data_IF_020148988450
#
_entry.id   IF_020148988450
#
_cell.length_a   1.000
_cell.length_b   1.000
_cell.length_c   1.000
_cell.angle_alpha   90.00
_cell.angle_beta   90.00
_cell.angle_gamma   90.00
#
_symmetry.space_group_name_H-M   'P 1'
#
loop_
_entity.id
_entity.type
_entity.pdbx_description
1 polymer ?
#
# COMPACT_ATOMS: atom_id res chain seq x y z
N UNK A 1 1.25 -45.98 -20.02
CA UNK A 1 0.85 -44.55 -20.46
C UNK A 1 1.90 -43.40 -19.33
N UNK A 2 2.30 -43.74 -18.28
CA UNK A 2 2.97 -43.04 -17.31
C UNK A 2 4.09 -41.95 -17.31
N UNK A 3 4.77 -43.13 -18.19
CA UNK A 3 6.65 -42.54 -18.62
C UNK A 3 6.48 -41.22 -19.71
N UNK A 4 5.35 -41.14 -20.75
CA UNK A 4 5.24 -40.25 -21.63
C UNK A 4 4.97 -38.83 -20.96
N UNK A 5 4.12 -38.98 -20.15
CA UNK A 5 3.62 -37.66 -19.50
C UNK A 5 4.89 -36.92 -18.45
N UNK A 6 5.61 -38.04 -17.90
CA UNK A 6 6.67 -38.07 -17.03
C UNK A 6 7.87 -36.87 -17.86
N UNK A 7 8.15 -37.74 -18.72
CA UNK A 7 8.96 -37.01 -19.68
C UNK A 7 8.85 -35.83 -20.33
N UNK A 8 7.42 -35.53 -20.62
CA UNK A 8 7.45 -33.90 -21.56
C UNK A 8 7.04 -33.01 -20.33
N UNK A 9 6.80 -33.36 -18.68
CA UNK A 9 6.62 -32.29 -18.08
C UNK A 9 7.73 -31.92 -17.55
N UNK A 10 8.77 -32.80 -17.14
CA UNK A 10 10.52 -32.71 -17.28
C UNK A 10 10.89 -31.92 -17.94
N UNK A 11 10.77 -31.92 -19.31
CA UNK A 11 11.24 -31.09 -19.94
C UNK A 11 10.63 -29.70 -20.08
N UNK A 12 9.19 -29.31 -20.09
CA UNK A 12 8.45 -28.45 -19.40
C UNK A 12 9.00 -27.47 -18.33
N UNK A 13 9.22 -28.46 -17.05
CA UNK A 13 9.74 -27.75 -16.11
C UNK A 13 11.09 -27.26 -16.08
N UNK A 14 12.40 -27.99 -17.13
CA UNK A 14 13.57 -27.30 -17.34
C UNK A 14 13.32 -25.95 -18.39
N UNK A 15 12.16 -26.17 -19.17
CA UNK A 15 11.86 -24.76 -19.62
C UNK A 15 11.68 -23.72 -18.75
N UNK A 16 10.77 -24.20 -17.98
CA UNK A 16 10.23 -22.98 -16.96
C UNK A 16 11.51 -22.64 -16.69
N UNK A 17 12.24 -23.39 -16.15
CA UNK A 17 13.55 -22.90 -14.94
C UNK A 17 14.68 -21.83 -15.91
N UNK A 18 14.56 -22.25 -17.19
CA UNK A 18 15.30 -21.91 -18.09
C UNK A 18 14.77 -20.17 -18.47
N UNK A 19 13.53 -20.12 -18.27
CA UNK A 19 12.83 -19.05 -18.46
C UNK A 19 12.94 -17.89 -17.40
N UNK A 20 13.23 -18.41 -16.50
CA UNK A 20 12.58 -17.61 -15.13
C UNK A 20 14.25 -17.48 -14.65
N UNK A 21 15.20 -18.29 -14.80
CA UNK A 21 16.44 -18.03 -14.70
C UNK A 21 17.36 -16.75 -15.84
N UNK A 22 16.73 -16.89 -17.01
CA UNK A 22 17.16 -16.31 -17.98
C UNK A 22 16.89 -14.75 -18.07
N UNK A 23 15.42 -14.54 -17.33
CA UNK A 23 14.78 -13.06 -17.48
C UNK A 23 15.59 -12.34 -16.64
N UNK A 24 16.32 -11.34 -17.91
CA UNK A 24 17.34 -10.23 -17.18
C UNK A 24 16.40 -9.27 -16.26
N UNK A 25 15.81 -9.39 -15.76
CA UNK A 25 14.75 -8.59 -14.80
C UNK A 25 14.14 -7.63 -15.50
N UNK A 26 13.55 -6.32 -15.03
CA UNK A 26 13.25 -5.59 -15.63
C UNK A 26 14.20 -4.52 -16.40
N UNK A 27 13.93 -3.90 -17.54
CA UNK A 27 14.89 -3.15 -18.43
C UNK A 27 15.57 -2.14 -17.22
N UNK A 28 17.04 -1.92 -17.75
CA UNK A 28 17.86 -1.26 -16.83
C UNK A 28 16.88 0.17 -16.83
N UNK A 29 16.47 0.64 -17.48
CA UNK A 29 15.82 2.12 -17.85
C UNK A 29 14.66 2.20 -16.66
N UNK A 30 13.98 0.87 -17.08
CA UNK A 30 12.91 0.50 -15.28
C UNK A 30 13.17 0.66 -14.12
N UNK A 31 14.49 -0.02 -13.78
CA UNK A 31 14.99 -0.58 -12.50
C UNK A 31 15.65 1.21 -11.68
N UNK A 32 16.24 2.26 -12.91
CA UNK A 32 16.48 3.65 -12.59
C UNK A 32 15.36 4.18 -12.47
N UNK A 33 14.08 4.07 -12.98
CA UNK A 33 13.21 4.90 -12.40
C UNK A 33 12.33 4.40 -11.11
N UNK A 34 12.28 2.97 -11.48
CA UNK A 34 12.05 2.45 -9.78
C UNK A 34 12.68 2.54 -8.29
N UNK A 35 14.01 3.48 -9.01
CA UNK A 35 14.98 3.75 -7.87
C UNK A 35 14.59 5.10 -8.12
N UNK A 36 14.88 6.09 -8.74
CA UNK A 36 13.92 7.49 -8.73
C UNK A 36 12.50 7.73 -7.47
N UNK A 37 11.53 6.54 -8.35
CA UNK A 37 10.39 6.62 -7.28
C UNK A 37 10.33 6.40 -5.99
N UNK A 38 11.25 5.34 -5.98
CA UNK A 38 11.88 4.74 -4.35
C UNK A 38 12.31 6.29 -3.62
N UNK A 39 13.13 6.86 -4.04
CA UNK A 39 13.81 8.19 -3.41
C UNK A 39 13.13 9.63 -3.46
N UNK A 40 11.90 9.40 -4.33
CA UNK A 40 11.06 10.43 -3.90
C UNK A 40 10.18 10.39 -3.14
N UNK A 41 9.74 9.06 -2.99
CA UNK A 41 9.06 8.50 -1.47
C UNK A 41 9.43 8.73 -0.17
N UNK A 42 10.93 8.12 -0.18
CA UNK A 42 11.58 8.64 1.00
C UNK A 42 12.05 9.95 1.49
N UNK A 43 12.34 11.21 0.47
CA UNK A 43 12.30 12.59 0.79
C UNK A 43 10.87 12.70 0.93
N UNK A 44 9.64 12.53 0.56
CA UNK A 44 8.47 13.30 0.74
C UNK A 44 7.68 12.53 1.88
N UNK A 45 8.43 11.15 2.74
CA UNK A 45 8.16 11.04 3.78
C UNK A 45 9.20 11.56 5.02
N UNK A 46 10.08 11.95 4.66
CA UNK A 46 11.10 12.64 5.86
C UNK A 46 10.29 13.99 5.60
N UNK A 47 10.23 14.73 4.56
CA UNK A 47 9.34 16.23 4.41
C UNK A 47 7.65 16.27 5.81
N UNK A 48 7.24 15.29 4.97
CA UNK A 48 5.65 15.06 6.16
C UNK A 48 6.05 14.36 7.52
N UNK A 49 6.94 13.68 7.98
CA UNK A 49 7.63 13.69 9.50
C UNK A 49 8.24 14.75 9.57
N UNK A 50 8.95 15.76 9.38
CA UNK A 50 8.97 16.88 9.84
C UNK A 50 8.02 17.98 10.11
N UNK A 51 6.97 17.67 8.93
CA UNK A 51 5.77 18.47 9.32
C UNK A 51 5.25 18.39 10.27
N UNK A 52 4.91 17.04 10.53
CA UNK A 52 4.19 16.58 11.80
C UNK A 52 4.66 16.61 13.20
N UNK A 53 6.02 16.83 13.01
CA UNK A 53 6.83 17.11 14.26
C UNK A 53 6.97 18.67 14.92
N UNK A 54 6.29 18.82 14.57
CA UNK A 54 6.82 20.70 14.15
C UNK A 54 5.44 21.43 15.04
N UNK A 55 5.62 22.28 15.73
CA UNK A 55 4.94 23.52 15.63
C UNK A 55 5.08 24.60 15.08
N UNK A 56 3.65 24.75 14.88
CA UNK A 56 3.30 25.68 13.55
C UNK A 56 1.75 26.33 14.05
N UNK A 57 2.09 27.54 13.57
CA UNK A 57 0.82 28.56 13.87
C UNK A 57 -0.39 28.36 12.29
N UNK A 58 -1.35 27.47 11.92
CA UNK A 58 -2.19 27.35 10.91
C UNK A 58 -3.15 28.21 10.38
N UNK A 59 -3.52 28.86 11.91
CA UNK A 59 -4.87 30.46 11.62
C UNK A 59 -4.72 31.04 12.71
N UNK A 60 -4.34 32.08 12.68
CA UNK A 60 -4.17 33.06 13.36
C UNK A 60 -5.50 33.99 13.84
N UNK A 61 -6.43 33.79 12.88
CA UNK A 61 -7.67 34.11 13.14
C UNK A 61 -8.79 33.26 14.29
N UNK A 62 -8.48 32.25 13.73
CA UNK A 62 -9.31 31.15 14.19
C UNK A 62 -8.49 30.26 15.17
N UNK A 63 -7.61 31.13 16.03
CA UNK A 63 -6.93 30.63 17.12
C UNK A 63 -6.30 28.73 16.80
N UNK A 64 -5.91 28.53 15.77
CA UNK A 64 -5.60 27.39 15.27
C UNK A 64 -4.26 27.06 14.98
N UNK A 65 -3.89 26.58 16.15
CA UNK A 65 -2.58 26.11 16.25
C UNK A 65 -1.77 24.26 16.19
N UNK A 66 -0.85 24.15 15.64
CA UNK A 66 -0.41 22.68 15.26
C UNK A 66 0.91 22.72 16.19
N UNK A 67 0.10 21.21 16.51
CA UNK A 67 1.26 20.58 17.47
C UNK A 67 2.02 19.13 17.56
N UNK A 68 3.13 18.70 17.52
CA UNK A 68 3.60 17.86 17.09
C UNK A 68 2.79 16.67 17.45
N UNK A 69 2.70 15.32 16.48
CA UNK A 69 1.63 14.34 16.50
C UNK A 69 1.80 13.67 17.70
N UNK A 70 2.61 13.52 18.39
CA UNK A 70 2.88 12.95 19.55
C UNK A 70 2.53 13.48 20.62
N UNK A 71 2.95 14.70 20.69
CA UNK A 71 1.81 15.72 22.14
C UNK A 71 0.42 15.57 21.79
N UNK A 72 -0.09 15.47 20.45
CA UNK A 72 -1.27 15.65 20.02
C UNK A 72 -2.33 14.26 20.53
N UNK A 73 -1.39 13.01 20.21
CA UNK A 73 -1.67 11.85 20.49
C UNK A 73 -1.73 11.47 22.77
N UNK A 74 -0.80 12.00 22.85
CA UNK A 74 -0.57 12.25 24.57
C UNK A 74 -2.19 13.01 25.23
N UNK A 75 -2.46 14.30 24.62
CA UNK A 75 -3.67 14.82 24.90
C UNK A 75 -4.60 14.18 24.96
N UNK A 76 -5.22 13.16 23.38
CA UNK A 76 -5.82 12.71 23.11
C UNK A 76 -6.38 11.74 24.09
N UNK A 77 -5.52 10.56 24.22
CA UNK A 77 -5.11 9.76 25.11
C UNK A 77 -5.81 10.38 26.74
N UNK A 78 -5.53 11.32 27.39
CA UNK A 78 -5.80 11.61 28.49
C UNK A 78 -6.86 11.91 28.48
N UNK A 79 -7.95 13.06 27.71
CA UNK A 79 -8.73 13.37 27.55
C UNK A 79 -9.57 12.49 27.32
N UNK A 80 -9.50 11.07 26.81
CA UNK A 80 -10.32 9.80 26.54
C UNK A 80 -10.25 9.08 27.56
N UNK A 81 -9.15 8.70 28.17
CA UNK A 81 -8.83 7.71 28.50
C UNK A 81 -9.79 7.05 30.00
N UNK A 82 -11.06 8.21 30.68
CA UNK A 82 -11.95 7.81 31.15
C UNK A 82 -13.79 7.31 30.14
N UNK A 83 -13.90 7.89 29.02
CA UNK A 83 -14.73 7.80 28.17
C UNK A 83 -15.24 6.15 27.59
N UNK A 84 -16.17 5.73 27.60
CA UNK A 84 -16.14 4.52 27.01
C UNK A 84 -16.56 4.47 25.36
N UNK A 85 -15.73 3.62 25.08
CA UNK A 85 -16.25 3.69 23.68
C UNK A 85 -17.77 3.86 23.00
N UNK A 86 -17.62 4.89 22.43
CA UNK A 86 -19.06 4.67 21.22
C UNK A 86 -19.16 3.85 20.23
N UNK A 87 -19.99 2.77 20.77
CA UNK A 87 -20.32 1.89 19.52
C UNK A 87 -20.78 2.19 18.11
N UNK A 88 -19.89 2.04 17.39
CA UNK A 88 -20.10 2.21 15.93
C UNK A 88 -20.64 1.29 15.17
N UNK A 89 -22.37 1.75 15.05
CA UNK A 89 -23.01 0.91 14.12
C UNK A 89 -22.07 0.06 12.97
N UNK A 90 -22.32 -0.94 12.59
CA UNK A 90 -21.51 -1.63 11.48
C UNK A 90 -22.09 -0.71 10.14
N UNK A 91 -22.00 0.22 9.22
CA UNK A 91 -21.85 0.51 8.38
C UNK A 91 -22.07 -0.69 7.46
N UNK A 92 -23.47 -1.42 6.47
CA UNK A 92 -23.19 -2.72 6.10
C UNK A 92 -22.70 -2.45 5.25
N UNK A 93 -21.27 -3.69 5.01
CA UNK A 93 -20.34 -3.51 3.82
C UNK A 93 -21.34 -3.42 2.20
N UNK A 94 -21.08 -2.85 1.64
CA UNK A 94 -21.73 -2.62 0.34
C UNK A 94 -21.65 -3.74 -0.24
N UNK A 95 -22.72 -4.55 -0.75
CA UNK A 95 -22.88 -5.84 -1.19
C UNK A 95 -22.20 -6.14 -2.35
N UNK A 96 -21.86 -6.71 -2.50
CA UNK A 96 -21.08 -7.28 -3.87
C UNK A 96 -21.21 -6.35 -5.06
N UNK A 97 -20.55 -5.83 -5.91
CA UNK A 97 -21.06 -4.94 -6.91
C UNK A 97 -21.22 -6.69 -7.95
N UNK A 98 -22.35 -6.60 -8.88
CA UNK A 98 -22.39 -7.87 -9.72
C UNK A 98 -21.32 -7.50 -10.80
N UNK A 99 -20.36 -8.61 -10.57
CA UNK A 99 -19.29 -8.78 -11.55
C UNK A 99 -19.79 -8.69 -13.29
N UNK A 100 -20.24 -8.23 -14.25
CA UNK A 100 -19.89 -8.43 -15.49
C UNK A 100 -20.03 -9.16 -16.09
N UNK A 101 -20.96 -10.21 -16.13
CA UNK A 101 -20.66 -11.33 -17.06
C UNK A 101 -20.57 -11.15 -18.16
N UNK A 102 -19.58 -11.74 -18.84
CA UNK A 102 -19.05 -11.77 -20.44
C UNK A 102 -19.89 -12.18 -21.14
N UNK A 103 -20.84 -10.99 -22.00
CA UNK A 103 -22.13 -11.06 -22.82
C UNK A 103 -21.15 -12.19 -24.03
N UNK A 104 -21.95 -13.17 -24.40
CA UNK A 104 -21.63 -14.16 -25.27
C UNK A 104 -22.13 -13.04 -26.48
N UNK A 105 -21.17 -12.92 -27.31
CA UNK A 105 -21.14 -12.22 -29.02
C UNK A 105 -22.00 -13.15 -30.15
N UNK A 106 -22.73 -12.89 -30.94
CA UNK A 106 -23.44 -14.07 -31.57
C UNK A 106 -22.61 -14.62 -32.42
#
# INVERSE_FOLDING_TARGET
MIAGGLGVFALFAVAVVVVRVGDPGPAREDAARAQERRTELAELRKKDSERLNTYAVIDRAGDSFQIPIDRAMELIVKKYAGTSPHAVLLVPSPEASPSPSPAATP
#
